data_IF_190649684743
#
_entry.id   IF_190649684743
#
_cell.length_a   1.000
_cell.length_b   1.000
_cell.length_c   1.000
_cell.angle_alpha   90.00
_cell.angle_beta   90.00
_cell.angle_gamma   90.00
#
_symmetry.space_group_name_H-M   'P 1'
#
loop_
_entity.id
_entity.type
_entity.pdbx_description
1 polymer ?
#
# COMPACT_ATOMS: atom_id res chain seq x y z
N UNK A 1 5.55 -1.26 -29.60
CA UNK A 1 4.34 -2.24 -29.97
C UNK A 1 3.66 -1.35 -30.71
N UNK A 2 3.05 -2.27 -31.13
CA UNK A 2 2.16 -2.02 -32.59
C UNK A 2 1.28 -0.85 -32.01
N UNK A 3 1.38 0.44 -32.65
CA UNK A 3 0.65 1.54 -32.43
C UNK A 3 -0.97 1.26 -32.68
N UNK A 4 -1.87 1.24 -32.24
CA UNK A 4 -3.45 1.32 -32.94
C UNK A 4 -4.07 2.44 -33.65
N UNK A 5 -4.36 2.13 -34.28
CA UNK A 5 -5.07 2.92 -34.96
C UNK A 5 -6.09 3.99 -34.37
N UNK A 6 -6.62 4.97 -35.03
CA UNK A 6 -7.37 5.79 -34.02
C UNK A 6 -9.07 5.35 -33.44
N UNK A 7 -8.90 4.46 -34.51
CA UNK A 7 -10.59 4.00 -34.63
C UNK A 7 -10.23 2.94 -33.38
N UNK A 8 -9.29 2.11 -33.79
CA UNK A 8 -8.79 1.12 -32.85
C UNK A 8 -8.59 1.10 -31.12
N UNK A 9 -8.01 2.64 -31.05
CA UNK A 9 -8.05 3.02 -29.73
C UNK A 9 -9.09 3.42 -29.47
N UNK A 10 -10.14 4.07 -30.16
CA UNK A 10 -11.31 4.67 -29.31
C UNK A 10 -12.59 3.22 -29.20
N UNK A 11 -12.32 2.26 -29.65
CA UNK A 11 -13.29 1.19 -29.99
C UNK A 11 -12.67 0.42 -28.44
N UNK A 12 -11.45 0.29 -28.34
CA UNK A 12 -10.62 -0.44 -27.18
C UNK A 12 -11.04 0.19 -26.07
N UNK A 13 -10.95 1.52 -25.85
CA UNK A 13 -11.63 2.42 -24.47
C UNK A 13 -12.87 2.54 -24.72
N UNK A 14 -13.85 2.24 -25.33
CA UNK A 14 -15.45 1.89 -25.59
C UNK A 14 -15.52 0.45 -24.52
N UNK A 15 -14.52 -0.63 -25.21
CA UNK A 15 -15.20 -1.73 -24.66
C UNK A 15 -14.51 -1.76 -22.96
N UNK A 16 -13.35 -1.30 -23.03
CA UNK A 16 -13.26 -1.69 -21.65
C UNK A 16 -13.92 -0.62 -20.43
N UNK A 17 -14.29 0.41 -21.07
CA UNK A 17 -14.74 1.36 -20.30
C UNK A 17 -16.04 0.51 -19.56
N UNK A 18 -16.78 0.19 -20.63
CA UNK A 18 -18.32 -0.37 -20.87
C UNK A 18 -18.31 -1.63 -19.95
N UNK A 19 -17.18 -2.55 -19.88
CA UNK A 19 -16.48 -3.73 -19.23
C UNK A 19 -16.35 -3.78 -18.12
N UNK A 20 -15.72 -2.91 -17.50
CA UNK A 20 -15.19 -2.06 -16.42
C UNK A 20 -16.83 -1.85 -15.63
N UNK A 21 -17.72 -1.13 -15.79
CA UNK A 21 -18.75 -0.69 -15.19
C UNK A 21 -20.25 -1.75 -15.24
N UNK A 22 -19.70 -3.08 -16.36
CA UNK A 22 -21.02 -4.10 -16.20
C UNK A 22 -20.42 -5.62 -15.64
N UNK A 23 -18.91 -6.21 -16.10
CA UNK A 23 -18.47 -6.76 -16.19
C UNK A 23 -18.98 -8.06 -17.14
N UNK A 24 -19.75 -7.50 -18.06
CA UNK A 24 -20.32 -8.00 -18.84
C UNK A 24 -19.45 -8.40 -20.41
N UNK A 25 -19.61 -9.41 -21.30
CA UNK A 25 -18.72 -9.11 -22.57
C UNK A 25 -19.45 -8.01 -23.64
N UNK A 26 -18.79 -7.36 -24.17
CA UNK A 26 -19.32 -6.03 -25.20
C UNK A 26 -19.55 -6.46 -26.23
N UNK A 27 -20.43 -6.21 -26.86
CA UNK A 27 -21.32 -6.27 -28.46
C UNK A 27 -20.94 -5.36 -29.27
N UNK A 28 -20.77 -5.79 -30.65
CA UNK A 28 -20.71 -4.45 -31.51
C UNK A 28 -22.03 -3.76 -31.22
N UNK A 29 -23.23 -4.59 -31.19
CA UNK A 29 -24.41 -3.73 -31.79
C UNK A 29 -24.55 -2.78 -30.11
N UNK A 30 -23.96 -3.31 -29.09
CA UNK A 30 -24.05 -2.43 -27.89
C UNK A 30 -23.40 -1.26 -27.79
N UNK A 31 -21.70 -1.09 -28.54
CA UNK A 31 -21.28 0.01 -28.71
C UNK A 31 -21.69 0.75 -29.90
N UNK A 32 -22.28 0.36 -31.15
CA UNK A 32 -23.08 1.10 -32.23
C UNK A 32 -24.38 1.98 -31.19
N UNK A 33 -25.00 1.62 -30.50
CA UNK A 33 -26.09 2.26 -29.69
C UNK A 33 -25.68 3.38 -28.66
N UNK A 34 -24.47 2.86 -28.02
CA UNK A 34 -24.31 3.71 -26.65
C UNK A 34 -22.78 4.71 -26.71
N UNK A 35 -22.41 4.58 -27.37
CA UNK A 35 -21.12 5.35 -28.08
C UNK A 35 -21.22 6.48 -28.85
N UNK A 36 -20.89 7.39 -29.32
CA UNK A 36 -21.28 8.75 -29.86
C UNK A 36 -20.06 8.02 -31.37
N UNK A 37 -19.88 7.05 -31.46
CA UNK A 37 -18.79 6.57 -32.54
C UNK A 37 -20.26 6.08 -33.65
N UNK A 38 -19.60 6.89 -34.75
CA UNK A 38 -20.68 6.92 -35.99
C UNK A 38 -20.76 5.77 -36.53
N UNK A 39 -20.26 4.17 -36.43
CA UNK A 39 -20.05 3.36 -37.25
C UNK A 39 -20.94 2.31 -36.84
N UNK A 40 -21.38 1.32 -38.25
CA UNK A 40 -22.30 0.27 -38.30
C UNK A 40 -21.55 -0.62 -37.37
N UNK A 41 -22.82 -1.68 -36.75
CA UNK A 41 -22.01 -2.66 -36.07
C UNK A 41 -21.27 -3.32 -36.60
N UNK A 42 -21.09 -3.88 -37.77
CA UNK A 42 -20.76 -4.57 -38.93
C UNK A 42 -19.13 -4.11 -38.63
N UNK A 43 -18.91 -2.77 -38.84
CA UNK A 43 -17.55 -2.29 -39.11
C UNK A 43 -17.02 -2.25 -37.42
N UNK A 44 -17.49 -1.87 -36.68
CA UNK A 44 -17.09 -2.26 -34.79
C UNK A 44 -16.54 -3.94 -34.54
N UNK A 45 -17.47 -4.62 -35.67
CA UNK A 45 -17.13 -6.22 -35.20
C UNK A 45 -15.82 -6.52 -35.82
N UNK A 46 -15.50 -5.85 -36.76
CA UNK A 46 -14.64 -5.90 -37.92
C UNK A 46 -12.95 -5.65 -36.68
N UNK A 47 -13.25 -4.64 -36.60
CA UNK A 47 -12.38 -3.89 -35.50
C UNK A 47 -11.83 -4.13 -34.24
N UNK A 48 -13.14 -4.92 -33.80
CA UNK A 48 -13.19 -6.33 -32.75
C UNK A 48 -12.42 -7.31 -32.97
N UNK A 49 -12.24 -7.56 -34.48
CA UNK A 49 -11.27 -8.87 -34.44
C UNK A 49 -10.21 -8.36 -34.67
N UNK A 50 -9.90 -7.73 -35.36
CA UNK A 50 -8.71 -7.14 -35.45
C UNK A 50 -7.62 -6.95 -34.52
N UNK A 51 -8.55 -6.23 -32.91
CA UNK A 51 -7.85 -6.05 -31.82
C UNK A 51 -7.81 -7.39 -31.04
N UNK A 52 -9.09 -8.53 -31.76
CA UNK A 52 -8.64 -9.64 -30.85
C UNK A 52 -7.49 -10.30 -31.42
N UNK A 53 -7.02 -10.89 -33.00
CA UNK A 53 -6.22 -11.06 -33.68
C UNK A 53 -4.40 -10.31 -33.07
N UNK A 54 -4.51 -9.05 -32.39
CA UNK A 54 -3.56 -7.99 -31.77
C UNK A 54 -3.33 -9.05 -30.28
N UNK A 55 -4.35 -9.44 -29.56
CA UNK A 55 -4.56 -9.88 -27.92
C UNK A 55 -4.93 -8.40 -27.00
N UNK A 56 -5.48 -7.63 -28.08
CA UNK A 56 -6.34 -6.66 -26.89
C UNK A 56 -7.81 -7.34 -26.19
N UNK A 57 -8.26 -7.75 -26.72
CA UNK A 57 -9.57 -8.40 -26.50
C UNK A 57 -9.62 -9.92 -26.94
N UNK A 58 -10.40 -10.62 -26.15
CA UNK A 58 -11.10 -12.10 -26.39
C UNK A 58 -12.05 -12.52 -26.04
N UNK A 59 -12.65 -13.44 -26.61
CA UNK A 59 -14.17 -13.85 -26.85
C UNK A 59 -14.32 -14.70 -25.39
N UNK A 60 -15.48 -14.99 -24.80
CA UNK A 60 -16.40 -15.98 -24.17
C UNK A 60 -16.72 -16.66 -25.15
N UNK A 61 -16.21 -17.89 -24.64
CA UNK A 61 -16.44 -19.35 -25.57
C UNK A 61 -18.51 -19.04 -25.16
N UNK A 62 -19.55 -18.63 -24.90
CA UNK A 62 -20.92 -18.36 -24.26
C UNK A 62 -21.43 -17.28 -25.15
N UNK A 63 -20.83 -16.05 -25.27
CA UNK A 63 -21.56 -15.07 -26.10
C UNK A 63 -20.55 -14.57 -27.24
N UNK A 64 -21.01 -13.60 -28.08
CA UNK A 64 -20.98 -13.27 -28.89
C UNK A 64 -19.66 -11.70 -28.94
N UNK A 65 -19.77 -11.48 -27.41
CA UNK A 65 -18.95 -10.40 -26.83
C UNK A 65 -17.95 -10.26 -27.11
N UNK A 66 -16.62 -9.35 -26.53
CA UNK A 66 -15.39 -9.57 -26.77
C UNK A 66 -14.91 -8.79 -25.17
N UNK A 67 -14.14 -9.53 -24.26
CA UNK A 67 -13.50 -9.22 -22.90
C UNK A 67 -12.33 -8.52 -22.91
N UNK A 68 -11.87 -6.92 -22.72
CA UNK A 68 -10.64 -6.87 -22.50
C UNK A 68 -9.32 -8.19 -21.94
N UNK A 69 -8.15 -8.27 -22.48
CA UNK A 69 -6.99 -9.27 -22.03
C UNK A 69 -6.11 -8.05 -20.72
N UNK A 70 -5.41 -8.74 -19.67
CA UNK A 70 -3.89 -8.33 -19.79
C UNK A 70 -3.63 -6.91 -20.89
N UNK A 71 -3.16 -7.45 -21.65
CA UNK A 71 -2.95 -6.56 -22.27
C UNK A 71 -3.48 -4.96 -22.89
N UNK A 72 -4.64 -5.36 -23.00
CA UNK A 72 -5.94 -4.67 -23.50
C UNK A 72 -6.11 -3.73 -22.32
N UNK A 73 -5.97 -3.90 -20.91
CA UNK A 73 -6.01 -2.99 -19.68
C UNK A 73 -4.46 -2.13 -19.39
N UNK A 74 -3.47 -3.32 -19.86
CA UNK A 74 -2.23 -1.81 -20.03
C UNK A 74 -1.96 -0.83 -21.20
N UNK A 75 -2.56 -1.27 -22.00
CA UNK A 75 -2.45 -0.10 -23.36
C UNK A 75 -3.03 0.66 -22.85
N UNK A 76 -4.53 0.25 -22.24
CA UNK A 76 -5.42 1.61 -21.85
C UNK A 76 -5.31 2.43 -20.68
N UNK A 77 -4.32 1.69 -20.11
CA UNK A 77 -3.78 2.64 -18.29
C UNK A 77 -2.55 3.30 -19.21
N UNK A 78 -1.87 3.13 -20.03
CA UNK A 78 -0.30 4.12 -20.67
C UNK A 78 -0.87 5.07 -21.28
N UNK A 79 -2.16 4.50 -22.41
CA UNK A 79 -2.11 5.02 -23.74
C UNK A 79 -3.65 5.57 -23.62
N UNK A 80 -4.82 5.65 -23.29
CA UNK A 80 -5.80 5.41 -23.40
C UNK A 80 -6.77 6.24 -22.19
N UNK A 81 -6.33 5.90 -20.93
CA UNK A 81 -6.95 6.63 -19.74
C UNK A 81 -6.41 7.99 -19.34
N UNK A 82 -7.52 8.68 -19.22
CA UNK A 82 -7.03 10.20 -18.75
C UNK A 82 -7.43 10.08 -17.01
N UNK A 83 -5.93 10.48 -16.70
CA UNK A 83 -6.55 11.01 -14.87
C UNK A 83 -7.36 12.26 -14.78
N UNK A 84 -7.98 11.60 -14.39
CA UNK A 84 -9.39 12.80 -13.49
C UNK A 84 -9.16 13.35 -11.76
N UNK A 85 -8.75 14.36 -12.30
CA UNK A 85 -8.56 15.20 -10.99
C UNK A 85 -9.92 14.89 -9.88
N UNK A 86 -9.78 14.78 -8.60
CA UNK A 86 -10.81 14.56 -7.75
C UNK A 86 -11.60 16.08 -7.38
N UNK A 87 -12.93 15.61 -8.11
CA UNK A 87 -13.93 17.24 -7.79
C UNK A 87 -14.05 17.65 -6.55
N UNK A 88 -14.12 19.23 -6.51
CA UNK A 88 -13.90 19.63 -5.03
C UNK A 88 -14.74 19.40 -3.75
N UNK A 89 -16.00 18.75 -4.43
CA UNK A 89 -16.66 18.21 -2.86
C UNK A 89 -16.20 17.14 -2.48
N UNK A 90 -15.39 16.12 -3.41
CA UNK A 90 -14.90 14.81 -2.73
C UNK A 90 -13.72 15.81 -2.10
N UNK A 91 -12.56 16.29 -2.57
CA UNK A 91 -11.64 16.99 -1.52
C UNK A 91 -11.97 17.73 -0.43
N UNK A 92 -13.18 18.00 -0.23
CA UNK A 92 -13.90 18.69 0.70
C UNK A 92 -14.53 18.08 1.73
N UNK A 93 -14.68 16.67 0.95
CA UNK A 93 -15.38 15.57 2.45
C UNK A 93 -13.99 14.99 2.69
N UNK A 94 -13.06 14.62 2.27
CA UNK A 94 -11.62 14.05 2.66
C UNK A 94 -11.08 15.15 3.36
N UNK A 95 -11.30 16.17 3.28
CA UNK A 95 -10.40 17.33 4.16
C UNK A 95 -11.51 17.20 5.42
N UNK A 96 -12.85 16.83 5.03
CA UNK A 96 -13.18 17.15 6.46
C UNK A 96 -13.04 16.06 7.45
N UNK A 97 -13.27 14.93 6.73
CA UNK A 97 -12.95 13.66 7.38
C UNK A 97 -11.40 13.55 8.45
N UNK A 98 -10.47 14.28 7.38
CA UNK A 98 -9.07 14.15 7.99
C UNK A 98 -9.08 15.03 8.81
N UNK A 99 -9.86 16.22 9.49
CA UNK A 99 -9.62 17.42 10.07
C UNK A 99 -10.21 16.53 11.83
N UNK A 100 -11.12 15.66 11.10
CA UNK A 100 -12.28 15.18 12.46
C UNK A 100 -11.28 14.37 13.55
N UNK A 101 -10.21 13.56 12.93
CA UNK A 101 -9.26 12.08 13.24
C UNK A 101 -8.36 12.80 14.11
N UNK A 102 -8.67 12.26 15.50
CA UNK A 102 -7.94 12.28 16.62
C UNK A 102 -6.47 11.77 16.49
N UNK A 103 -5.53 12.14 16.67
CA UNK A 103 -4.46 12.03 16.77
C UNK A 103 -3.52 10.91 17.19
N UNK A 104 -4.15 9.79 17.04
CA UNK A 104 -3.99 8.38 17.21
C UNK A 104 -3.79 7.51 16.11
N UNK A 105 -2.31 7.25 15.74
CA UNK A 105 -1.83 6.75 14.88
C UNK A 105 -2.53 5.73 14.28
N UNK A 106 -2.35 4.99 15.42
CA UNK A 106 -3.53 3.53 14.63
C UNK A 106 -5.16 3.90 13.72
N UNK A 107 -5.39 4.77 14.26
CA UNK A 107 -7.22 5.49 13.84
C UNK A 107 -6.53 6.22 12.63
N UNK A 108 -5.68 7.05 12.18
CA UNK A 108 -5.47 7.46 11.00
C UNK A 108 -5.25 6.81 9.82
N UNK A 109 -4.61 5.70 10.37
CA UNK A 109 -4.37 4.55 9.03
C UNK A 109 -5.38 3.95 8.80
N UNK A 110 -6.38 3.35 9.67
CA UNK A 110 -7.60 2.94 9.84
C UNK A 110 -9.00 3.86 8.89
N UNK A 111 -8.68 4.48 9.35
CA UNK A 111 -9.34 5.81 8.46
C UNK A 111 -9.42 6.16 6.95
N UNK A 112 -8.03 6.77 7.33
CA UNK A 112 -7.31 6.58 5.29
C UNK A 112 -7.86 5.50 4.69
N UNK A 113 -7.38 4.11 5.12
CA UNK A 113 -7.91 3.08 4.75
C UNK A 113 -9.47 2.83 4.12
N UNK A 114 -10.52 3.24 5.27
CA UNK A 114 -11.98 3.57 4.98
C UNK A 114 -11.99 4.53 4.03
N UNK A 115 -11.91 5.50 3.76
CA UNK A 115 -12.16 6.48 2.85
C UNK A 115 -11.70 5.94 1.56
N UNK A 116 -10.49 5.32 1.50
CA UNK A 116 -9.28 5.27 -0.17
C UNK A 116 -10.92 4.21 -0.20
N UNK A 117 -11.47 3.15 0.23
CA UNK A 117 -12.15 2.47 -0.20
C UNK A 117 -13.12 2.60 -0.01
N UNK A 118 -13.73 3.63 0.15
CA UNK A 118 -15.24 4.26 -0.24
C UNK A 118 -15.10 5.08 -1.22
N UNK A 119 -13.71 6.05 -0.94
CA UNK A 119 -13.91 6.46 -3.06
C UNK A 119 -13.55 5.69 -4.08
N UNK A 120 -12.64 4.84 -3.79
CA UNK A 120 -12.08 4.00 -4.96
C UNK A 120 -13.43 2.63 -5.25
N UNK A 121 -14.18 2.59 -4.21
CA UNK A 121 -15.20 1.10 -4.17
C UNK A 121 -14.60 -0.11 -4.42
N UNK A 122 -13.27 -0.06 -4.22
CA UNK A 122 -12.13 -1.27 -4.02
C UNK A 122 -11.63 -1.45 -2.45
N UNK A 123 -11.18 -2.53 -2.71
CA UNK A 123 -10.66 -3.09 -1.69
C UNK A 123 -9.43 -1.96 -1.57
N UNK A 124 -8.78 -1.51 -0.51
CA UNK A 124 -7.86 -0.47 0.08
C UNK A 124 -7.26 -0.76 1.06
N UNK A 125 -5.67 -0.86 1.33
CA UNK A 125 -4.81 -1.19 1.61
C UNK A 125 -3.72 -0.28 2.59
N UNK A 126 -3.76 0.10 3.77
CA UNK A 126 -2.79 1.16 4.01
C UNK A 126 -2.01 0.19 5.01
N UNK A 127 -0.29 0.87 4.91
CA UNK A 127 0.70 0.03 5.72
C UNK A 127 0.96 1.38 6.75
N UNK A 128 1.25 0.80 7.64
CA UNK A 128 1.94 1.67 9.03
C UNK A 128 3.33 2.27 8.52
N UNK A 129 3.93 3.26 8.52
CA UNK A 129 5.45 3.82 7.53
C UNK A 129 5.98 2.68 8.39
N UNK A 130 7.35 2.60 7.79
CA UNK A 130 8.43 1.95 8.20
C UNK A 130 9.06 3.05 9.27
N UNK A 131 9.66 2.57 10.55
CA UNK A 131 10.09 3.21 11.40
C UNK A 131 11.79 3.48 10.85
N UNK A 132 12.05 2.13 10.49
CA UNK A 132 13.67 2.02 10.35
C UNK A 132 14.12 3.31 9.69
N UNK A 133 13.22 3.76 8.45
CA UNK A 133 14.15 5.03 7.79
C UNK A 133 13.70 6.41 8.43
N UNK A 134 13.09 6.56 9.28
CA UNK A 134 12.69 7.93 10.06
C UNK A 134 14.12 8.35 11.05
N UNK A 135 14.54 9.47 11.12
CA UNK A 135 15.43 10.01 11.92
C UNK A 135 14.91 10.28 13.30
N UNK A 136 15.83 9.15 13.72
CA UNK A 136 15.76 9.52 15.22
C UNK A 136 16.03 10.82 16.50
N UNK A 137 14.79 11.25 16.96
CA UNK A 137 14.89 12.46 17.33
C UNK A 137 15.42 12.24 18.72
N UNK A 138 14.48 11.18 19.67
CA UNK A 138 14.59 11.12 20.89
C UNK A 138 14.55 9.33 21.96
N UNK A 139 15.43 9.17 22.58
CA UNK A 139 15.11 7.89 23.72
C UNK A 139 14.32 8.40 24.81
N UNK A 140 13.77 7.95 25.13
CA UNK A 140 12.94 7.63 26.94
C UNK A 140 13.21 6.34 27.78
N UNK A 141 13.68 5.95 28.67
CA UNK A 141 13.90 5.16 29.85
C UNK A 141 13.13 5.47 31.04
N UNK A 142 11.81 4.31 30.69
CA UNK A 142 11.15 4.85 32.16
C UNK A 142 11.22 3.03 32.88
N UNK A 143 11.52 3.50 34.10
CA UNK A 143 11.92 2.11 35.23
C UNK A 143 10.25 2.14 35.72
N UNK A 144 9.81 0.95 34.81
CA UNK A 144 8.42 0.50 35.73
C UNK A 144 7.83 -0.76 36.68
N UNK A 145 9.23 -1.07 37.18
CA UNK A 145 9.28 -1.81 38.35
C UNK A 145 11.29 -2.05 38.20
N UNK A 146 11.10 -2.73 39.88
CA UNK A 146 12.79 -3.09 39.82
C UNK A 146 13.15 -4.14 38.83
N UNK A 147 12.73 -4.82 38.03
CA UNK A 147 12.95 -5.78 36.82
C UNK A 147 12.36 -5.49 35.28
N UNK A 148 11.47 -4.44 35.50
CA UNK A 148 10.80 -3.57 34.06
C UNK A 148 11.22 -2.26 33.20
N UNK A 149 12.30 -2.60 32.68
CA UNK A 149 12.42 -1.56 31.80
C UNK A 149 11.59 -1.28 30.60
N UNK A 150 10.68 0.35 30.60
CA UNK A 150 10.16 0.84 29.23
C UNK A 150 11.03 1.40 28.16
N UNK A 151 11.47 1.12 27.00
CA UNK A 151 12.40 1.70 26.12
C UNK A 151 11.27 2.28 25.23
N UNK A 152 11.30 3.73 25.38
CA UNK A 152 10.75 4.45 23.99
C UNK A 152 11.29 4.98 23.11
N UNK A 153 10.91 4.70 21.67
CA UNK A 153 12.39 5.49 20.58
C UNK A 153 11.31 6.32 19.85
N UNK A 154 11.68 7.63 19.87
CA UNK A 154 10.68 8.82 18.87
C UNK A 154 11.59 9.11 17.47
N UNK A 155 10.78 9.20 16.57
CA UNK A 155 11.76 9.52 15.13
C UNK A 155 10.84 11.18 15.12
N UNK A 156 11.49 11.70 14.21
CA UNK A 156 11.24 13.52 13.89
C UNK A 156 9.77 13.62 13.56
N UNK A 157 9.02 12.60 12.95
CA UNK A 157 7.81 12.59 12.27
C UNK A 157 7.03 12.36 13.18
N UNK A 158 7.61 12.52 14.02
CA UNK A 158 6.20 12.14 15.60
C UNK A 158 5.91 10.52 16.04
N UNK A 159 6.17 9.44 14.83
CA UNK A 159 6.39 7.77 15.24
C UNK A 159 7.23 7.63 16.54
N UNK A 160 6.36 6.61 17.06
CA UNK A 160 7.23 6.08 18.00
C UNK A 160 6.90 4.60 18.31
N UNK A 161 8.26 4.12 19.02
CA UNK A 161 7.71 2.77 18.99
C UNK A 161 8.42 2.39 20.48
N UNK A 162 7.46 1.41 21.19
CA UNK A 162 7.74 1.45 22.77
C UNK A 162 7.22 -0.27 22.82
N UNK A 163 8.76 -0.45 23.69
CA UNK A 163 9.56 -1.96 24.32
C UNK A 163 9.47 -2.07 25.32
N UNK A 164 9.13 -3.11 26.18
CA UNK A 164 8.92 -3.56 27.44
C UNK A 164 10.33 -4.31 27.25
N UNK A 165 11.55 -4.44 28.41
CA UNK A 165 12.71 -5.56 28.64
C UNK A 165 12.06 -5.82 30.10
N UNK A 166 13.14 -7.05 30.33
CA UNK A 166 13.22 -7.49 31.56
C UNK A 166 15.01 -7.06 31.64
N UNK A 167 15.10 -6.86 32.99
CA UNK A 167 16.41 -6.24 33.79
C UNK A 167 16.51 -6.42 34.60
N UNK A 168 18.06 -7.05 34.87
CA UNK A 168 18.29 -6.89 36.52
C UNK A 168 17.86 -6.16 37.59
N UNK A 169 17.58 -6.73 38.77
CA UNK A 169 16.94 -5.84 39.92
C UNK A 169 18.72 -4.91 40.37
N UNK A 170 18.15 -3.69 40.12
CA UNK A 170 18.82 -2.48 41.10
C UNK A 170 19.38 -1.44 40.33
N UNK A 171 18.94 -1.29 39.03
CA UNK A 171 19.23 -0.12 38.30
C UNK A 171 19.00 1.25 39.15
N UNK A 172 19.37 2.02 39.13
CA UNK A 172 19.57 3.27 39.56
C UNK A 172 18.52 4.21 38.48
N UNK A 173 17.99 5.26 39.09
CA UNK A 173 17.30 6.30 38.80
C UNK A 173 18.86 7.03 37.84
N UNK A 174 19.35 6.99 38.64
CA UNK A 174 20.55 7.71 38.48
C UNK A 174 21.66 7.44 36.76
N UNK A 175 21.60 6.44 36.57
CA UNK A 175 22.07 5.60 35.76
C UNK A 175 21.37 5.82 34.82
N UNK A 176 19.46 5.34 34.49
CA UNK A 176 18.81 5.23 33.85
C UNK A 176 19.18 6.64 32.99
N UNK A 177 19.15 7.48 33.57
CA UNK A 177 18.79 9.26 33.45
C UNK A 177 20.37 9.41 32.62
N UNK A 178 21.44 9.10 33.28
CA UNK A 178 22.67 9.47 32.45
C UNK A 178 23.06 8.90 30.53
N UNK A 179 22.55 7.36 31.04
CA UNK A 179 22.72 6.44 30.01
C UNK A 179 21.86 6.77 28.93
N UNK A 180 20.05 7.52 29.20
CA UNK A 180 19.22 8.10 28.70
C UNK A 180 19.87 8.94 27.56
N UNK A 181 20.63 10.51 28.60
CA UNK A 181 21.45 11.39 28.14
C UNK A 181 22.69 11.44 26.83
N UNK A 182 23.11 10.09 27.26
CA UNK A 182 24.19 10.40 26.43
C UNK A 182 24.03 9.36 24.89
N UNK A 183 22.66 8.62 25.17
CA UNK A 183 22.37 7.83 24.12
C UNK A 183 21.59 8.79 23.25
N UNK A 184 21.07 9.80 23.49
CA UNK A 184 19.92 10.58 23.19
C UNK A 184 21.05 12.05 22.15
N UNK A 185 22.56 12.10 22.98
CA UNK A 185 23.77 13.17 22.05
C UNK A 185 24.35 11.71 21.21
N UNK A 186 24.27 10.83 21.47
CA UNK A 186 25.40 9.68 20.15
C UNK A 186 24.24 9.15 18.93
N UNK A 187 22.78 9.58 19.17
CA UNK A 187 22.26 9.05 18.41
C UNK A 187 21.51 10.00 17.54
N UNK A 188 21.70 11.30 17.99
CA UNK A 188 20.48 12.33 17.31
C UNK A 188 20.74 12.63 15.91
N UNK A 189 19.77 12.57 15.24
CA UNK A 189 20.19 13.12 13.60
C UNK A 189 20.36 11.92 13.04
N UNK A 190 20.49 10.79 13.04
CA UNK A 190 20.33 9.05 12.37
C UNK A 190 19.36 8.34 11.99
N UNK A 191 19.37 8.10 10.95
CA UNK A 191 18.08 7.22 10.84
C UNK A 191 18.62 5.69 11.58
N UNK A 192 17.14 5.40 12.27
CA UNK A 192 17.32 4.11 12.57
C UNK A 192 18.08 2.97 12.38
N UNK A 193 18.20 2.82 11.09
CA UNK A 193 18.79 2.27 9.93
C UNK A 193 20.35 2.53 10.26
N UNK A 194 21.08 3.41 10.26
CA UNK A 194 22.18 3.95 10.72
C UNK A 194 22.37 3.79 11.93
N UNK A 195 21.82 4.12 12.86
CA UNK A 195 22.00 3.64 14.76
C UNK A 195 21.74 2.00 14.55
N UNK A 196 21.26 0.97 14.14
CA UNK A 196 21.27 -0.07 13.87
C UNK A 196 22.91 -0.87 13.53
N UNK A 197 23.29 -0.32 12.68
CA UNK A 197 24.24 -0.34 11.92
C UNK A 197 25.46 0.18 12.38
N UNK A 198 25.19 0.99 13.68
CA UNK A 198 27.04 1.62 13.48
C UNK A 198 26.64 1.76 15.51
N UNK A 199 25.20 1.44 16.20
CA UNK A 199 25.58 1.52 17.62
C UNK A 199 26.79 1.39 18.69
N UNK A 200 26.89 -0.41 18.32
CA UNK A 200 28.09 -0.80 18.94
C UNK A 200 29.60 0.15 18.80
N UNK A 201 29.94 0.85 17.59
CA UNK A 201 30.62 1.54 17.34
C UNK A 201 30.49 3.12 18.66
N UNK A 202 29.17 3.10 18.57
CA UNK A 202 28.65 4.50 18.59
C UNK A 202 29.34 4.45 20.68
N UNK A 203 28.72 3.71 20.72
CA UNK A 203 28.69 3.16 22.71
C UNK A 203 30.04 2.89 23.11
N UNK A 204 31.27 2.63 22.43
CA UNK A 204 31.94 1.95 22.68
C UNK A 204 32.92 2.91 24.12
N UNK A 205 33.29 3.72 24.13
CA UNK A 205 33.71 4.95 24.73
C UNK A 205 32.50 5.28 26.52
N UNK A 206 31.62 4.66 26.58
CA UNK A 206 31.03 4.35 27.51
C UNK A 206 31.19 3.65 28.61
N UNK A 207 31.47 4.38 30.12
CA UNK A 207 32.08 4.18 30.96
C UNK A 207 31.02 2.52 31.58
N UNK A 208 32.22 2.21 32.02
CA UNK A 208 31.60 0.63 32.93
C UNK A 208 30.55 0.70 33.28
N UNK A 209 30.38 1.84 34.55
CA UNK A 209 29.05 1.21 35.38
C UNK A 209 27.14 1.30 34.41
N UNK A 210 27.26 1.69 33.25
CA UNK A 210 26.14 1.67 32.40
C UNK A 210 26.08 0.15 31.66
N UNK A 211 27.06 -0.65 31.63
CA UNK A 211 26.67 -1.50 30.85
C UNK A 211 25.89 -2.82 31.40
N UNK A 212 25.23 -2.72 32.10
CA UNK A 212 24.24 -3.69 32.39
C UNK A 212 22.60 -2.85 31.02
N UNK A 213 22.55 -2.00 31.52
CA UNK A 213 21.30 -1.22 30.53
C UNK A 213 22.02 -1.11 29.14
N UNK A 214 23.22 -1.01 28.45
CA UNK A 214 23.80 -0.75 27.13
C UNK A 214 23.83 -2.62 26.73
N UNK A 215 24.02 -3.22 27.37
CA UNK A 215 23.66 -5.10 27.17
C UNK A 215 22.26 -5.10 26.75
N UNK A 216 21.73 -4.51 27.42
CA UNK A 216 19.99 -4.54 26.81
C UNK A 216 19.96 -4.34 25.35
N UNK A 217 20.32 -2.66 24.90
CA UNK A 217 20.03 -2.29 23.90
C UNK A 217 21.00 -3.09 23.01
N UNK A 218 22.38 -3.76 22.83
CA UNK A 218 23.22 -4.84 22.30
C UNK A 218 22.48 -5.89 21.90
N UNK A 219 22.09 -6.49 22.69
CA UNK A 219 21.26 -7.64 22.55
C UNK A 219 19.75 -7.76 21.97
N UNK A 220 19.62 -6.13 21.70
CA UNK A 220 18.17 -6.19 21.42
C UNK A 220 18.03 -4.88 20.49
N UNK A 221 19.07 -4.71 19.70
CA UNK A 221 19.42 -3.81 18.74
C UNK A 221 18.86 -4.10 17.84
N UNK A 222 18.20 -4.88 16.97
CA UNK A 222 17.26 -5.50 15.95
C UNK A 222 15.64 -5.00 16.56
N UNK A 223 15.16 -5.36 17.90
CA UNK A 223 14.11 -5.38 17.65
C UNK A 223 13.71 -3.75 18.21
N UNK A 224 14.88 -2.47 18.64
CA UNK A 224 14.69 -1.76 18.75
C UNK A 224 14.80 -0.82 17.92
N UNK A 225 15.44 -1.33 16.73
CA UNK A 225 15.73 -0.09 15.57
C UNK A 225 15.70 -0.74 14.11
N UNK A 226 14.88 -2.11 14.12
CA UNK A 226 14.60 -2.55 12.51
C UNK A 226 13.12 -2.98 12.71
N UNK A 227 12.66 -3.01 12.01
CA UNK A 227 11.20 -2.75 11.73
C UNK A 227 11.06 -4.59 11.84
N UNK A 228 10.45 -4.66 12.13
CA UNK A 228 9.85 -6.49 12.08
C UNK A 228 9.36 -7.03 10.84
N UNK A 229 10.00 -7.53 10.37
CA UNK A 229 9.17 -8.16 8.54
C UNK A 229 7.95 -8.60 8.68
N UNK A 230 7.83 -9.27 9.58
CA UNK A 230 6.39 -9.65 10.01
C UNK A 230 5.03 -9.13 10.42
N UNK A 231 5.58 -7.97 11.18
CA UNK A 231 4.80 -7.27 11.77
C UNK A 231 4.62 -6.12 11.24
N UNK A 232 4.28 -5.70 10.05
CA UNK A 232 3.93 -4.63 9.34
C UNK A 232 2.34 -4.34 9.59
N UNK A 233 1.70 -3.91 10.35
CA UNK A 233 0.52 -3.58 10.50
C UNK A 233 -0.19 -2.76 9.16
N UNK A 234 -1.26 -3.54 8.84
CA UNK A 234 -2.13 -3.11 7.52
C UNK A 234 -3.51 -2.85 8.19
N UNK A 235 -3.93 -2.08 7.51
CA UNK A 235 -5.29 -1.30 7.76
C UNK A 235 -6.20 -1.80 6.33
N UNK A 236 -7.01 -2.20 6.68
CA UNK A 236 -8.02 -2.45 5.42
C UNK A 236 -9.31 -1.81 5.35
N UNK A 237 -9.94 -1.44 4.23
CA UNK A 237 -10.93 -0.83 3.83
C UNK A 237 -11.45 -1.08 2.45
N UNK A 238 -12.97 -0.53 2.23
CA UNK A 238 -13.71 -0.87 1.08
C UNK A 238 -14.33 -2.30 1.24
N UNK A 239 -13.99 -3.31 2.17
CA UNK A 239 -14.70 -4.45 2.02
C UNK A 239 -16.34 -4.72 1.85
N UNK A 240 -16.84 -3.49 2.27
CA UNK A 240 -18.55 -3.48 2.31
C UNK A 240 -18.58 -3.17 0.80
N UNK A 241 -18.05 -2.31 0.61
CA UNK A 241 -17.98 -1.29 -0.96
C UNK A 241 -17.76 -2.43 -2.56
N UNK A 242 -16.47 -3.19 -2.05
CA UNK A 242 -16.15 -3.91 -2.96
C UNK A 242 -17.46 -5.48 -3.63
N UNK A 243 -18.50 -5.42 -2.57
CA UNK A 243 -19.52 -6.10 -2.84
C UNK A 243 -20.65 -5.71 -3.67
N UNK A 244 -21.02 -4.07 -3.81
CA UNK A 244 -21.70 -3.65 -4.85
C UNK A 244 -20.85 -3.82 -5.95
N UNK A 245 -19.44 -4.59 -6.31
CA UNK A 245 -19.34 -4.36 -7.74
C UNK A 245 -19.53 -5.59 -8.53
N UNK A 246 -19.86 -5.56 -9.99
CA UNK A 246 -20.27 -6.71 -10.33
C UNK A 246 -19.95 -7.74 -10.62
N UNK A 247 -18.79 -7.93 -10.23
CA UNK A 247 -17.38 -8.95 -10.75
C UNK A 247 -17.61 -9.85 -9.14
N UNK A 248 -18.13 -8.98 -7.98
CA UNK A 248 -18.46 -9.90 -6.97
C UNK A 248 -19.82 -10.22 -6.03
N UNK A 249 -20.71 -10.39 -7.44
CA UNK A 249 -21.76 -10.71 -7.27
C UNK A 249 -21.70 -12.32 -7.35
N UNK A 250 -20.66 -12.98 -7.32
CA UNK A 250 -20.44 -14.39 -7.04
C UNK A 250 -20.21 -14.46 -5.52
N UNK A 251 -20.58 -15.29 -4.64
CA UNK A 251 -19.93 -16.01 -3.48
C UNK A 251 -18.38 -16.11 -3.35
N UNK A 252 -18.14 -16.97 -4.35
CA UNK A 252 -16.76 -17.60 -4.54
C UNK A 252 -15.41 -16.11 -4.80
N UNK A 253 -15.83 -15.37 -5.52
CA UNK A 253 -14.91 -14.17 -5.90
C UNK A 253 -14.90 -13.37 -4.80
N UNK A 254 -15.95 -13.29 -3.75
CA UNK A 254 -15.76 -12.77 -2.72
C UNK A 254 -14.91 -13.16 -1.98
N UNK A 255 -15.10 -14.69 -1.35
CA UNK A 255 -14.21 -15.56 -0.88
C UNK A 255 -13.03 -15.08 -1.08
N UNK A 256 -12.52 -15.67 -2.27
CA UNK A 256 -11.42 -15.11 -2.30
C UNK A 256 -10.54 -14.62 -2.23
N UNK A 257 -10.90 -13.15 -2.13
CA UNK A 257 -10.47 -11.65 -1.75
C UNK A 257 -10.68 -11.73 -0.30
N UNK A 258 -11.44 -12.19 0.15
CA UNK A 258 -11.62 -12.32 1.78
C UNK A 258 -10.13 -13.02 1.94
N UNK A 259 -10.05 -14.66 1.72
CA UNK A 259 -8.87 -15.29 1.66
C UNK A 259 -7.52 -14.34 1.35
N UNK A 260 -7.33 -13.17 0.41
CA UNK A 260 -6.00 -13.06 -0.13
C UNK A 260 -6.00 -11.48 1.18
N UNK A 261 -6.89 -11.20 1.41
CA UNK A 261 -6.52 -10.26 2.91
C UNK A 261 -6.57 -10.65 4.18
N UNK A 262 -6.03 -12.08 4.50
CA UNK A 262 -6.03 -12.85 5.48
C UNK A 262 -4.45 -13.73 5.24
N UNK A 263 -4.15 -13.35 4.21
CA UNK A 263 -2.85 -13.75 4.17
C UNK A 263 -1.88 -12.15 3.74
N UNK A 264 -1.64 -11.44 5.17
CA UNK A 264 -0.78 -10.29 4.67
C UNK A 264 0.20 -10.15 4.52
N UNK A 265 1.44 -11.65 4.90
CA UNK A 265 2.66 -12.13 3.92
C UNK A 265 2.14 -11.57 2.50
N UNK A 266 1.53 -11.88 2.03
CA UNK A 266 1.61 -12.26 0.19
C UNK A 266 1.52 -9.83 0.11
N UNK A 267 0.51 -9.65 0.93
CA UNK A 267 0.14 -7.82 0.48
C UNK A 267 1.42 -7.26 0.91
N UNK A 268 1.90 -7.57 1.77
CA UNK A 268 3.21 -6.88 2.26
C UNK A 268 4.50 -7.33 1.11
N UNK A 269 4.28 -8.24 0.60
CA UNK A 269 5.57 -8.82 -0.35
C UNK A 269 5.55 -8.05 -1.84
N UNK A 270 3.94 -8.05 -2.06
CA UNK A 270 3.74 -6.99 -3.21
C UNK A 270 4.20 -5.41 -2.95
N UNK A 271 3.82 -4.72 -2.39
CA UNK A 271 4.03 -3.62 -1.72
C UNK A 271 5.82 -3.08 -1.76
N UNK A 272 6.32 -4.51 -1.42
CA UNK A 272 7.79 -4.12 -1.12
C UNK A 272 8.51 -4.21 -2.31
N UNK A 273 7.68 -4.82 -3.44
CA UNK A 273 8.54 -5.15 -4.97
C UNK A 273 7.84 -4.35 -6.48
N UNK A 274 6.89 -4.02 -6.02
CA UNK A 274 6.37 -2.81 -7.01
C UNK A 274 7.08 -1.96 -7.35
N UNK A 275 7.84 -1.68 -8.46
CA UNK A 275 8.15 -0.62 -9.14
C UNK A 275 7.31 0.63 -9.42
N UNK A 276 7.49 1.49 -8.51
CA UNK A 276 6.54 2.86 -8.76
C UNK A 276 7.45 3.89 -10.03
N UNK A 277 6.13 4.56 -10.93
CA UNK A 277 6.48 5.47 -11.87
C UNK A 277 7.29 6.19 -11.49
N UNK A 278 7.24 7.32 -12.49
CA UNK A 278 7.89 8.46 -12.34
C UNK A 278 6.25 9.63 -11.18
N UNK A 279 5.45 9.17 -11.16
CA UNK A 279 4.83 10.16 -10.27
C UNK A 279 4.33 9.44 -9.03
N UNK A 280 5.21 8.43 -8.77
CA UNK A 280 5.07 7.25 -7.35
C UNK A 280 4.07 6.76 -7.43
N UNK A 281 3.46 6.34 -8.31
CA UNK A 281 1.88 5.17 -8.62
C UNK A 281 2.71 4.19 -9.22
N UNK A 282 2.32 2.87 -8.85
CA UNK A 282 2.84 1.53 -9.40
C UNK A 282 1.32 1.15 -9.68
N UNK A 283 1.25 0.47 -10.89
CA UNK A 283 0.21 -0.42 -10.87
C UNK A 283 0.36 -1.56 -12.05
N UNK A 284 -0.30 -2.80 -11.59
CA UNK A 284 0.06 -4.19 -11.62
C UNK A 284 -1.35 -4.48 -12.27
N UNK A 285 -1.11 -5.46 -12.84
CA UNK A 285 -2.56 -6.10 -13.59
C UNK A 285 -2.50 -7.63 -14.36
N UNK A 286 -2.80 -8.10 -13.85
CA UNK A 286 -3.05 -10.00 -14.04
C UNK A 286 -2.03 -10.33 -13.79
N UNK A 287 -1.53 -10.89 -15.11
CA UNK A 287 -0.55 -12.04 -14.97
C UNK A 287 0.88 -11.23 -14.76
N UNK A 288 0.48 -9.64 -14.77
CA UNK A 288 1.78 -8.67 -13.83
C UNK A 288 2.75 -9.26 -12.90
N UNK A 289 1.43 -9.78 -12.13
CA UNK A 289 1.45 -9.98 -10.90
C UNK A 289 2.62 -11.44 -10.87
N UNK A 290 3.55 -11.52 -9.34
CA UNK A 290 4.21 -12.53 -9.69
C UNK A 290 3.84 -13.81 -9.00
N UNK A 291 2.74 -13.13 -7.48
CA UNK A 291 1.99 -14.24 -7.50
C UNK A 291 0.55 -14.44 -7.90
N UNK A 292 0.63 -16.03 -7.54
CA UNK A 292 -0.36 -16.77 -8.62
C UNK A 292 -1.86 -16.12 -8.40
N UNK A 293 -1.81 -16.32 -7.15
CA UNK A 293 -3.10 -15.75 -6.11
C UNK A 293 -3.89 -14.16 -6.63
N UNK A 294 -2.49 -13.65 -6.98
CA UNK A 294 -3.16 -12.03 -7.61
C UNK A 294 -3.31 -12.06 -9.35
N UNK A 295 -3.13 -13.14 -9.97
CA UNK A 295 -2.98 -13.12 -11.11
C UNK A 295 -4.47 -12.78 -11.82
N UNK A 296 -5.60 -12.68 -11.16
CA UNK A 296 -7.19 -12.47 -11.27
C UNK A 296 -7.04 -10.59 -11.08
N UNK A 297 -6.17 -10.22 -10.55
CA UNK A 297 -6.37 -9.19 -10.07
C UNK A 297 -5.45 -8.04 -10.37
N UNK A 298 -6.10 -6.85 -10.39
CA UNK A 298 -5.10 -5.64 -10.39
C UNK A 298 -4.54 -4.85 -9.29
N UNK A 299 -3.39 -4.02 -9.30
CA UNK A 299 -2.77 -3.36 -8.00
C UNK A 299 -2.36 -2.10 -8.39
N UNK A 300 -3.18 -1.14 -7.72
CA UNK A 300 -2.44 -0.01 -7.98
C UNK A 300 -1.81 0.69 -6.55
N UNK A 301 -0.55 0.44 -6.34
CA UNK A 301 0.28 1.24 -4.92
C UNK A 301 0.71 2.86 -5.11
N UNK A 302 0.81 3.10 -4.29
CA UNK A 302 1.88 4.61 -4.19
C UNK A 302 2.60 4.46 -2.58
N UNK A 303 4.00 4.94 -2.63
CA UNK A 303 4.34 5.48 -1.13
C UNK A 303 4.20 6.78 -0.94
N UNK A 304 3.83 6.45 0.58
CA UNK A 304 3.50 7.77 1.52
C UNK A 304 4.88 8.26 2.11
N UNK A 305 5.27 9.33 2.83
CA UNK A 305 5.73 9.83 3.91
C UNK A 305 5.17 10.33 5.26
N UNK A 306 5.30 9.58 6.30
CA UNK A 306 4.53 10.91 7.78
C UNK A 306 6.28 11.42 7.89
N UNK A 307 5.73 13.16 7.93
CA UNK A 307 6.83 14.08 8.04
C UNK A 307 7.59 14.34 7.16
N UNK A 308 8.49 15.46 7.68
CA UNK A 308 9.34 16.32 6.74
C UNK A 308 10.56 15.47 6.09
#
# INVERSE_FOLDING_TARGET
MSDLSYREKVILRCIIEEFIHTANPIGSRYISKTSDIKLSPATIRNVMSDLEDLNFLTHNHTSGGRVPTDKGYRYFVNELMESEPLIQNEKDMLTAQLNELEPVQDEIYKEVSRILGLLSKEISIVSQPYLSQGVFERLELVNLSSTKLLVVVSIKSGLMRTLLFDVESGISRDKIERVTGILNEKLSGLTLTEIRNTFIERIKDIQSDSKEILKVFIDSIDKIFQDEKEGMTLYFGGTTEILAQPEFGDTQNYRNIIELTDEKNIVVHVLNNMPADQNGISISIGAENKDDKLKDYSIVSSEYNVGD
#
